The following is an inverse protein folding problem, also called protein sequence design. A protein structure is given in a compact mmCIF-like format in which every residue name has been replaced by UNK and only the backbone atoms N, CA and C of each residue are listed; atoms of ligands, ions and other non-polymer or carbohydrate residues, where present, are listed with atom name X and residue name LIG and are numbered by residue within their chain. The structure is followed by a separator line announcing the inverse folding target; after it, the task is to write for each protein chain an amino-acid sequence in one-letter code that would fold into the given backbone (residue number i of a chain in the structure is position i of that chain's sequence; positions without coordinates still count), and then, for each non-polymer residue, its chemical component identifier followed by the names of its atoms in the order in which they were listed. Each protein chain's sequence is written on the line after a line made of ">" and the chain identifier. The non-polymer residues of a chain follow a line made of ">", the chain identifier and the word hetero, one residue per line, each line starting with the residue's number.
data_IF_031461159925
#
_entry.id   IF_031461159925
#
_cell.length_a   1.000
_cell.length_b   1.000
_cell.length_c   1.000
_cell.angle_alpha   90.00
_cell.angle_beta   90.00
_cell.angle_gamma   90.00
#
_symmetry.space_group_name_H-M   'P 1'
#
loop_
_entity.id
_entity.type
_entity.pdbx_description
1 polymer ?
#
# COMPACT_ATOMS: atom_id res chain seq x y z
N UNK A 1 8.38 -4.51 11.37
CA UNK A 1 8.80 -5.31 10.34
C UNK A 1 8.06 -6.10 9.36
N UNK A 2 6.32 -6.67 9.44
CA UNK A 2 5.55 -7.47 8.64
C UNK A 2 4.97 -6.65 7.98
N UNK A 3 5.09 -4.91 8.31
CA UNK A 3 3.99 -4.18 7.20
C UNK A 3 5.02 -3.74 5.71
N UNK A 4 6.78 -3.93 6.32
CA UNK A 4 7.69 -3.80 5.58
C UNK A 4 7.91 -5.08 4.25
N UNK A 5 7.60 -5.81 5.05
CA UNK A 5 7.22 -7.39 4.07
C UNK A 5 5.89 -7.27 3.24
N UNK A 6 4.76 -6.94 3.63
CA UNK A 6 3.69 -6.92 2.90
C UNK A 6 3.97 -5.52 1.87
N UNK A 7 4.44 -4.50 2.15
CA UNK A 7 5.18 -3.61 1.22
C UNK A 7 5.58 -4.19 0.12
N UNK A 8 6.62 -5.21 0.32
CA UNK A 8 7.32 -6.15 -0.71
C UNK A 8 6.75 -6.78 -1.61
N UNK A 9 5.55 -7.43 -1.21
CA UNK A 9 4.39 -8.39 -1.42
C UNK A 9 3.42 -7.64 -2.76
N UNK A 10 3.28 -6.53 -2.06
CA UNK A 10 2.05 -5.57 -2.55
C UNK A 10 2.92 -5.17 -3.59
N UNK A 11 4.08 -4.68 -3.64
CA UNK A 11 4.80 -4.30 -5.20
C UNK A 11 4.69 -5.62 -6.08
N UNK A 12 5.15 -6.33 -5.62
CA UNK A 12 5.39 -7.77 -6.43
C UNK A 12 3.98 -7.93 -6.86
N UNK A 13 3.07 -8.08 -6.61
CA UNK A 13 1.52 -7.99 -7.06
C UNK A 13 1.54 -6.81 -8.04
N UNK A 14 1.82 -5.67 -7.94
CA UNK A 14 1.89 -4.43 -9.11
C UNK A 14 2.60 -5.01 -9.73
N UNK A 15 3.82 -4.95 -9.94
CA UNK A 15 5.03 -5.15 -10.37
C UNK A 15 5.34 -6.37 -11.90
N UNK A 16 5.19 -7.59 -10.87
CA UNK A 16 5.34 -9.12 -11.25
C UNK A 16 4.63 -9.38 -11.41
N UNK A 17 3.51 -10.14 -10.63
CA UNK A 17 2.40 -10.98 -10.43
C UNK A 17 0.89 -10.57 -10.01
N UNK A 18 -0.02 -9.95 -10.57
CA UNK A 18 -0.07 -10.80 -12.06
C UNK A 18 0.27 -9.24 -12.91
N UNK A 19 0.99 -8.23 -12.07
CA UNK A 19 1.62 -7.38 -12.68
C UNK A 19 0.75 -5.92 -13.17
N UNK A 20 1.45 -4.97 -14.04
CA UNK A 20 0.35 -3.82 -14.95
C UNK A 20 -0.23 -2.93 -14.27
N UNK A 21 0.84 -2.62 -12.62
CA UNK A 21 -0.07 -1.21 -11.97
C UNK A 21 -0.10 0.08 -12.20
N UNK A 22 0.94 0.31 -13.09
CA UNK A 22 0.90 1.81 -14.03
C UNK A 22 0.14 1.83 -14.65
N UNK A 23 -0.44 0.69 -15.76
CA UNK A 23 -1.48 0.63 -16.29
C UNK A 23 -3.17 0.63 -15.85
N UNK A 24 -3.07 0.10 -14.87
CA UNK A 24 -4.38 0.20 -13.82
C UNK A 24 -4.28 1.70 -13.62
N UNK A 25 -3.27 2.03 -12.92
CA UNK A 25 -3.26 4.23 -12.50
C UNK A 25 -3.68 4.41 -13.34
N UNK A 26 -2.97 4.52 -14.72
CA UNK A 26 -3.40 5.77 -15.99
C UNK A 26 -4.42 5.32 -16.43
N UNK A 27 -5.43 4.03 -16.71
CA UNK A 27 -6.44 4.05 -16.98
C UNK A 27 -7.70 4.36 -16.14
N UNK A 28 -7.52 3.70 -14.81
CA UNK A 28 -8.46 3.32 -13.94
C UNK A 28 -8.65 5.07 -12.73
N UNK A 29 -7.30 5.45 -12.43
CA UNK A 29 -7.35 6.71 -11.84
C UNK A 29 -7.16 8.06 -12.64
N UNK A 30 -6.21 8.16 -14.12
CA UNK A 30 -6.23 9.09 -14.82
C UNK A 30 -6.45 8.86 -15.93
N UNK A 31 -7.93 8.27 -16.18
CA UNK A 31 -9.01 8.05 -17.42
C UNK A 31 -8.42 7.92 -18.74
N UNK A 32 -6.91 7.17 -18.69
CA UNK A 32 -6.13 7.62 -19.74
C UNK A 32 -6.31 6.26 -20.55
N UNK A 33 -6.62 6.85 -22.45
CA UNK A 33 -7.35 6.00 -23.21
C UNK A 33 -6.26 5.51 -24.58
N UNK A 34 -5.04 5.82 -24.39
CA UNK A 34 -3.93 6.37 -25.55
C UNK A 34 -3.20 5.95 -25.09
N UNK A 35 -2.74 6.50 -24.09
CA UNK A 35 -1.12 6.11 -23.50
C UNK A 35 -1.03 6.09 -22.50
N UNK A 36 -1.26 4.15 -21.89
CA UNK A 36 -1.44 3.26 -20.48
C UNK A 36 -0.29 3.37 -20.00
N UNK A 37 0.96 3.56 -20.87
CA UNK A 37 2.49 3.17 -20.68
C UNK A 37 2.81 4.45 -19.41
N UNK A 38 2.60 5.71 -20.30
CA UNK A 38 3.37 6.86 -20.29
C UNK A 38 2.50 8.24 -19.34
N UNK A 39 1.58 7.50 -19.29
CA UNK A 39 0.52 8.84 -18.57
C UNK A 39 -0.55 8.24 -17.92
N UNK A 40 -0.10 9.50 -16.24
CA UNK A 40 1.06 10.06 -16.04
C UNK A 40 1.83 8.97 -15.14
N UNK A 41 1.02 7.74 -14.52
CA UNK A 41 1.77 7.02 -14.26
C UNK A 41 3.22 5.63 -14.94
N UNK A 42 4.66 6.34 -15.27
CA UNK A 42 5.14 5.22 -16.33
C UNK A 42 6.04 4.55 -14.91
N UNK A 43 6.81 3.83 -15.73
CA UNK A 43 7.54 3.03 -14.78
C UNK A 43 8.60 3.62 -14.11
N UNK A 44 9.16 4.70 -14.32
CA UNK A 44 10.06 5.81 -13.49
C UNK A 44 9.34 6.37 -12.77
N UNK A 45 8.53 6.79 -12.74
CA UNK A 45 7.90 7.12 -11.68
C UNK A 45 6.82 6.40 -10.48
N UNK A 46 6.65 5.34 -11.20
CA UNK A 46 6.28 3.70 -9.96
C UNK A 46 7.16 3.74 -9.27
N UNK A 47 8.60 3.44 -9.57
CA UNK A 47 9.91 3.09 -8.91
C UNK A 47 10.15 4.11 -7.99
N UNK A 48 10.27 5.48 -8.49
CA UNK A 48 10.29 6.93 -7.39
C UNK A 48 9.59 6.58 -6.20
N UNK A 49 8.17 6.89 -6.30
CA UNK A 49 7.07 6.40 -5.36
C UNK A 49 7.33 5.26 -4.73
N UNK A 50 7.56 3.76 -4.84
CA UNK A 50 7.61 2.84 -4.44
C UNK A 50 8.96 2.72 -3.08
N UNK A 51 9.91 3.27 -4.07
CA UNK A 51 11.61 3.62 -2.64
C UNK A 51 11.37 4.74 -2.15
N UNK A 52 10.26 6.02 -2.38
CA UNK A 52 9.85 6.61 -1.49
C UNK A 52 9.28 5.87 -0.01
N UNK A 53 8.66 4.80 -0.59
CA UNK A 53 7.70 4.52 0.64
C UNK A 53 8.60 3.31 1.52
N UNK A 54 10.02 3.25 1.30
CA UNK A 54 10.29 2.12 1.62
C UNK A 54 11.27 2.86 3.30
N UNK A 55 11.62 3.99 2.57
CA UNK A 55 12.02 5.20 4.09
C UNK A 55 11.56 5.37 5.10
N UNK A 56 10.01 5.50 4.86
CA UNK A 56 8.69 5.67 6.15
C UNK A 56 8.53 4.24 6.50
N UNK A 57 8.66 3.09 6.00
CA UNK A 57 8.82 1.75 6.64
C UNK A 57 10.02 1.50 7.10
N UNK A 58 10.87 1.68 6.69
CA UNK A 58 12.37 1.00 7.33
C UNK A 58 12.53 1.83 8.38
N UNK A 59 12.06 3.55 8.27
CA UNK A 59 12.25 4.76 9.76
C UNK A 59 11.64 3.96 10.95
N UNK A 60 10.20 3.62 10.44
CA UNK A 60 9.30 2.71 11.73
C UNK A 60 9.74 1.34 12.45
N UNK A 61 10.74 0.90 11.50
CA UNK A 61 11.24 -0.03 12.42
C UNK A 61 12.57 0.09 12.61
N UNK A 62 13.12 1.09 12.49
CA UNK A 62 14.58 1.66 12.94
C UNK A 62 14.23 2.01 14.40
N UNK A 63 13.05 3.12 14.49
CA UNK A 63 12.99 3.81 15.63
C UNK A 63 11.35 3.38 16.10
N UNK A 64 11.52 2.11 16.66
CA UNK A 64 9.56 1.34 17.23
C UNK A 64 9.59 2.20 18.25
N UNK A 65 10.31 2.70 18.57
CA UNK A 65 9.08 3.84 20.05
C UNK A 65 8.72 5.11 19.33
N UNK A 66 8.97 5.36 18.65
CA UNK A 66 7.92 6.36 18.00
C UNK A 66 6.71 5.82 17.40
N UNK A 67 5.79 5.87 17.82
CA UNK A 67 4.35 5.24 17.41
C UNK A 67 4.02 5.62 16.46
N UNK A 68 4.13 7.28 16.05
CA UNK A 68 3.68 7.32 15.26
C UNK A 68 4.30 7.30 13.62
N UNK A 69 5.54 6.95 13.88
CA UNK A 69 6.21 6.08 12.77
C UNK A 69 5.20 4.62 12.32
N UNK A 70 4.68 3.56 12.88
CA UNK A 70 4.61 2.94 12.72
C UNK A 70 2.54 3.22 12.58
N UNK A 71 1.62 3.63 13.17
CA UNK A 71 0.73 4.55 13.13
C UNK A 71 0.48 4.88 11.63
N UNK A 72 1.78 5.81 11.15
CA UNK A 72 1.83 6.65 9.60
C UNK A 72 1.70 5.60 8.69
N UNK A 73 2.47 4.36 8.74
CA UNK A 73 2.45 2.95 7.94
C UNK A 73 1.20 2.27 7.57
N UNK A 74 0.71 2.30 9.10
CA UNK A 74 -0.75 1.55 9.09
C UNK A 74 -1.65 2.63 8.22
N UNK A 75 -1.90 3.75 8.70
CA UNK A 75 -3.16 4.21 7.68
C UNK A 75 -2.88 4.55 6.36
N UNK A 76 -1.74 4.24 5.89
CA UNK A 76 -1.02 4.43 4.68
C UNK A 76 -1.52 3.27 3.81
N UNK A 77 -1.02 1.93 4.57
CA UNK A 77 -1.96 0.07 4.22
C UNK A 77 -2.80 0.45 4.38
N UNK A 78 -3.83 1.26 4.91
CA UNK A 78 -5.42 1.09 5.20
C UNK A 78 -5.71 1.84 4.06
N UNK A 79 -5.47 3.04 3.81
CA UNK A 79 -5.68 4.02 2.77
C UNK A 79 -5.49 2.99 1.14
N UNK A 80 -4.84 1.85 0.84
CA UNK A 80 -4.34 0.64 -0.30
C UNK A 80 -5.99 0.43 -0.34
N UNK A 81 -6.79 0.48 0.68
CA UNK A 81 -7.94 -0.78 0.43
C UNK A 81 -9.27 0.59 -0.08
N UNK A 82 -8.55 1.89 0.03
CA UNK A 82 -9.64 2.43 -1.28
C UNK A 82 -9.31 2.69 -2.47
N UNK A 83 -7.74 2.60 -2.54
CA UNK A 83 -7.36 2.35 -3.82
C UNK A 83 -7.30 1.34 -4.36
N UNK A 84 -7.32 -0.05 -4.25
CA UNK A 84 -7.50 -1.30 -4.89
C UNK A 84 -8.90 -1.62 -4.84
N UNK A 85 -9.58 -1.36 -3.38
CA UNK A 85 -10.72 -2.21 -3.21
C UNK A 85 -11.82 -1.84 -4.05
N UNK A 86 -12.05 -0.13 -3.76
CA UNK A 86 -13.01 0.45 -5.00
C UNK A 86 -12.63 0.78 -5.67
N UNK A 87 -11.52 2.29 -6.29
CA UNK A 87 -11.13 2.94 -6.91
C UNK A 87 -10.81 2.06 -8.69
N UNK A 88 -9.70 1.65 -8.03
CA UNK A 88 -9.47 0.66 -9.67
C UNK A 88 -10.13 -0.03 -9.94
N UNK A 89 -10.94 -1.34 -9.20
CA UNK A 89 -11.47 -2.13 -9.47
C UNK A 89 -13.15 -1.16 -10.42
N UNK A 90 -13.52 -0.47 -9.66
CA UNK A 90 -14.30 0.51 -10.49
C UNK A 90 -14.26 1.19 -11.67
N UNK A 91 -12.99 1.38 -11.75
CA UNK A 91 -12.28 2.33 -13.22
C UNK A 91 -11.62 1.69 -13.96
N UNK A 92 -11.57 0.06 -13.78
CA UNK A 92 -11.01 -1.30 -14.51
C UNK A 92 -12.27 -1.76 -14.57
N UNK A 93 -13.73 -1.50 -14.39
CA UNK A 93 -14.42 -2.46 -14.16
C UNK A 93 -14.67 -4.39 -14.12
N UNK A 94 -13.77 -4.48 -13.35
CA UNK A 94 -12.57 -5.94 -12.93
C UNK A 94 -13.45 -5.40 -11.18
N UNK A 95 -13.18 -6.65 -10.98
CA UNK A 95 -13.39 -7.40 -9.29
C UNK A 95 -12.37 -7.41 -8.53
N UNK A 96 -11.15 -7.49 -9.47
CA UNK A 96 -9.79 -7.64 -8.48
C UNK A 96 -8.44 -6.95 -9.38
N UNK A 97 -7.51 -6.33 -9.01
CA UNK A 97 -6.65 -5.16 -9.43
C UNK A 97 -5.44 -5.93 -8.70
N UNK A 98 -4.39 -5.60 -9.57
CA UNK A 98 -2.42 -5.83 -9.07
C UNK A 98 -2.62 -5.35 -7.69
N UNK A 99 -1.81 -5.68 -6.21
CA UNK A 99 -2.22 -5.21 -5.26
C UNK A 99 -2.98 -5.17 -4.41
N UNK A 100 -4.29 -6.08 -4.97
CA UNK A 100 -5.68 -6.41 -3.63
C UNK A 100 -5.65 -7.01 -2.93
N UNK A 101 -4.89 -8.31 -3.50
CA UNK A 101 -5.12 -9.35 -2.23
C UNK A 101 -3.90 -8.81 -1.49
N UNK A 102 -2.57 -8.58 -1.44
CA UNK A 102 -1.59 -7.82 -0.31
C UNK A 102 -2.34 -7.13 0.61
N UNK A 103 -3.38 -6.42 0.06
CA UNK A 103 -4.07 -5.61 0.55
C UNK A 103 -5.05 -5.79 1.75
N UNK A 104 -5.85 -6.58 1.26
CA UNK A 104 -6.96 -7.41 1.66
C UNK A 104 -5.92 -8.35 3.30
N UNK A 105 -4.95 -8.90 2.34
CA UNK A 105 -4.65 -10.70 3.48
C UNK A 105 -3.46 -9.87 4.19
N UNK A 106 -2.64 -9.32 3.75
CA UNK A 106 -1.62 -8.28 4.65
C UNK A 106 -1.66 -7.03 5.30
N UNK A 107 -1.74 -5.94 4.72
CA UNK A 107 -2.15 -4.53 4.58
C UNK A 107 -2.93 -4.41 6.14
N UNK A 108 -4.39 -4.78 5.77
CA UNK A 108 -5.59 -4.44 6.38
C UNK A 108 -5.26 -5.53 7.69
N UNK A 109 -4.82 -6.77 7.49
CA UNK A 109 -4.79 -7.39 9.45
C UNK A 109 -3.48 -6.72 9.96
N UNK A 110 -2.51 -6.58 9.46
CA UNK A 110 -1.20 -5.92 10.23
C UNK A 110 -1.41 -4.70 10.52
N UNK A 111 -2.51 -3.71 10.05
CA UNK A 111 -2.56 -2.40 10.23
C UNK A 111 -3.77 -2.58 11.60
N UNK A 112 -5.18 -3.44 11.43
CA UNK A 112 -5.99 -3.68 12.43
C UNK A 112 -4.97 -4.21 13.81
N UNK A 113 -4.58 -5.07 13.52
CA UNK A 113 -3.65 -5.92 14.93
C UNK A 113 -2.38 -4.63 15.31
N UNK A 114 -1.74 -3.80 14.56
CA UNK A 114 -0.73 -3.09 15.51
C UNK A 114 -1.50 -1.77 15.92
N UNK A 115 -2.65 -1.30 15.68
CA UNK A 115 -3.38 -0.56 16.06
C UNK A 115 -4.30 -1.14 17.68
N UNK A 116 -4.77 -2.14 17.43
CA UNK A 116 -5.27 -3.10 18.72
C UNK A 116 -4.55 -3.09 19.45
N UNK A 117 -2.69 -3.20 19.58
CA UNK A 117 -1.42 -3.58 20.34
C UNK A 117 -1.24 -2.24 21.04
N UNK A 118 -1.20 -0.90 19.92
CA UNK A 118 -0.88 0.25 20.73
C UNK A 118 -1.75 0.48 21.62
N UNK A 119 -3.50 0.33 21.50
CA UNK A 119 -4.58 0.92 22.35
C UNK A 119 -4.19 0.02 23.36
N UNK A 120 -4.17 -1.05 23.43
CA UNK A 120 -3.91 -1.57 24.96
C UNK A 120 -2.37 -1.56 25.36
N UNK A 121 -1.42 -1.33 24.89
CA UNK A 121 -0.27 -0.84 25.22
C UNK A 121 -0.53 0.39 26.29
N UNK A 122 -1.36 1.21 25.70
CA UNK A 122 -1.41 2.89 26.28
C UNK A 122 -2.94 2.44 27.62
N UNK A 123 -4.19 1.73 27.35
CA UNK A 123 -4.61 1.44 28.29
C UNK A 123 -3.82 0.92 29.33
N UNK A 124 -2.97 0.38 29.84
CA UNK A 124 -2.37 -0.57 30.60
C UNK A 124 -1.05 0.10 30.95
N UNK A 125 -0.33 1.00 30.41
CA UNK A 125 0.58 2.10 30.78
C UNK A 125 2.42 1.58 30.44
N UNK A 126 2.25 0.48 29.13
CA UNK A 126 3.04 -0.08 28.81
C UNK A 126 3.81 0.66 27.65
N UNK A 127 3.71 1.73 27.74
CA UNK A 127 4.33 2.85 26.51
C UNK A 127 5.67 3.96 26.80
#
# INVERSE_FOLDING_TARGET
>A
MFSFMALLVHQFEEYVLPGGGPVVINKANFGEKVNYRNYPGNMQSAMIVNNLAYIFYISAIIFPKIIWLGLGTMFFNLFQLIGHGLKMNKGMKTWYNPGLASVIFLFVPISIYYMFFIVNKLKYGDV
#
